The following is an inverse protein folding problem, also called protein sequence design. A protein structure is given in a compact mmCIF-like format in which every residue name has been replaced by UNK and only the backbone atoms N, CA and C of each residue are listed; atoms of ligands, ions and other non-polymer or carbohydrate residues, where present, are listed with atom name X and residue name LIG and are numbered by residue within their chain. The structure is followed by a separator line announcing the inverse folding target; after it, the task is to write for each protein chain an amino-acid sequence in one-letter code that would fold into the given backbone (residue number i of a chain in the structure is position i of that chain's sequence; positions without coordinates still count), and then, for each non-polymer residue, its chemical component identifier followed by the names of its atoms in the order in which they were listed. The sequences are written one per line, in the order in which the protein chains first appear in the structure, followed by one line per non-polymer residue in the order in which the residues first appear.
data_IF_513443961535
#
_entry.id   IF_513443961535
#
_cell.length_a   1.000
_cell.length_b   1.000
_cell.length_c   1.000
_cell.angle_alpha   90.00
_cell.angle_beta   90.00
_cell.angle_gamma   90.00
#
_symmetry.space_group_name_H-M   'P 1'
#
loop_
_entity.id
_entity.type
_entity.pdbx_description
1 polymer ?
#
# COMPACT_ATOMS: atom_id res chain seq x y z
N UNK A 1 -4.66 8.78 18.61
CA UNK A 1 -4.77 8.47 17.01
C UNK A 1 -4.84 9.54 16.67
N UNK A 2 -3.79 10.07 15.81
CA UNK A 2 -3.45 11.53 14.85
C UNK A 2 -4.51 11.27 13.78
N UNK A 3 -4.95 11.75 13.05
CA UNK A 3 -6.07 12.27 11.97
C UNK A 3 -5.70 13.00 11.35
N UNK A 4 -6.00 13.16 9.78
CA UNK A 4 -5.51 14.12 8.89
C UNK A 4 -6.77 13.89 8.18
N UNK A 5 -7.12 15.27 7.20
CA UNK A 5 -8.30 15.53 6.29
C UNK A 5 -7.76 15.41 5.08
N UNK A 6 -8.23 15.06 4.02
CA UNK A 6 -7.47 14.92 2.94
C UNK A 6 -9.04 15.11 1.89
N UNK A 7 -9.43 15.88 1.03
CA UNK A 7 -10.41 16.10 0.39
C UNK A 7 -12.15 16.08 1.35
N UNK A 8 -11.85 15.83 2.37
CA UNK A 8 -12.59 15.92 3.52
C UNK A 8 -12.77 14.82 4.03
N UNK A 9 -12.21 13.76 3.76
CA UNK A 9 -12.15 12.31 4.25
C UNK A 9 -11.07 12.49 5.61
N UNK A 10 -11.82 11.95 6.89
CA UNK A 10 -10.86 11.75 7.96
C UNK A 10 -9.89 10.27 7.56
N UNK A 11 -8.30 10.24 7.28
CA UNK A 11 -7.72 9.12 7.37
C UNK A 11 -6.71 9.08 8.77
N UNK A 12 -6.92 7.85 9.22
CA UNK A 12 -6.10 7.87 10.19
C UNK A 12 -4.59 7.27 10.17
N UNK A 13 -4.10 8.37 11.09
CA UNK A 13 -2.55 7.72 11.10
C UNK A 13 -2.37 6.99 12.59
N UNK A 14 -1.18 5.92 11.91
CA UNK A 14 -1.02 4.83 13.01
C UNK A 14 0.21 5.34 12.97
N UNK A 15 0.59 5.68 14.73
CA UNK A 15 2.61 5.90 14.87
C UNK A 15 2.86 4.53 15.55
N UNK A 16 3.98 4.02 15.27
CA UNK A 16 5.02 2.90 15.66
C UNK A 16 6.11 3.69 15.50
N UNK A 17 6.88 3.81 17.02
CA UNK A 17 7.82 3.61 17.48
C UNK A 17 8.03 5.67 17.36
N UNK A 18 8.92 5.64 16.28
CA UNK A 18 9.64 6.98 15.07
C UNK A 18 8.62 6.96 14.04
N UNK A 19 8.09 5.78 13.36
CA UNK A 19 7.34 5.85 12.10
C UNK A 19 5.64 6.14 11.99
N UNK A 20 5.38 7.13 11.11
CA UNK A 20 4.01 7.25 11.26
C UNK A 20 3.00 6.55 9.77
N UNK A 21 2.24 5.85 9.82
CA UNK A 21 1.81 5.03 9.13
C UNK A 21 0.45 5.90 8.39
N UNK A 22 0.23 5.85 7.51
CA UNK A 22 -1.19 6.26 6.94
C UNK A 22 -1.99 4.81 6.88
N UNK A 23 -3.54 5.20 7.41
CA UNK A 23 -4.50 4.46 6.63
C UNK A 23 -4.74 4.21 5.59
N UNK A 24 -4.52 3.04 4.70
CA UNK A 24 -5.05 2.86 3.17
C UNK A 24 -6.42 2.54 2.92
N UNK A 25 -7.02 1.60 4.10
CA UNK A 25 -8.08 1.51 4.30
C UNK A 25 -9.39 2.55 4.47
N UNK A 26 -8.79 3.81 4.67
CA UNK A 26 -9.77 5.05 5.15
C UNK A 26 -9.32 5.81 3.81
N UNK A 27 -8.15 5.81 2.76
CA UNK A 27 -7.88 6.45 1.57
C UNK A 27 -8.93 5.49 0.55
N UNK A 28 -8.94 4.27 0.30
CA UNK A 28 -9.34 3.74 -0.34
C UNK A 28 -11.10 3.93 -0.18
N UNK A 29 -11.48 4.21 1.17
CA UNK A 29 -12.93 4.48 1.15
C UNK A 29 -13.42 5.88 0.33
N UNK A 30 -12.26 6.77 0.15
CA UNK A 30 -12.74 7.80 -0.70
C UNK A 30 -13.39 7.50 -1.97
N UNK A 31 -12.59 6.41 -3.07
CA UNK A 31 -12.88 5.60 -4.14
C UNK A 31 -14.32 5.18 -4.19
N UNK A 32 -14.06 4.61 -3.30
CA UNK A 32 -15.52 3.43 -3.19
C UNK A 32 -15.73 3.03 -1.58
N UNK A 33 -16.64 3.02 -0.70
CA UNK A 33 -16.54 2.45 0.29
C UNK A 33 -17.19 1.23 0.21
N UNK A 34 -18.15 1.15 -0.64
CA UNK A 34 -18.61 -1.03 -0.92
C UNK A 34 -17.47 -1.88 -1.09
N UNK A 35 -16.50 -1.00 -2.21
CA UNK A 35 -15.62 -2.01 -2.46
C UNK A 35 -14.40 -1.48 -2.32
N UNK A 36 -14.03 -1.01 -1.43
CA UNK A 36 -12.80 -0.68 -0.66
C UNK A 36 -11.82 -1.91 -0.85
N UNK A 37 -12.09 -3.01 -0.51
CA UNK A 37 -10.93 -4.26 -1.12
C UNK A 37 -10.26 -4.37 -2.20
N UNK A 38 -11.90 -4.16 -3.11
CA UNK A 38 -11.35 -4.44 -4.88
C UNK A 38 -10.28 -3.25 -5.13
N UNK A 39 -10.40 -1.64 -4.53
CA UNK A 39 -9.96 -0.74 -5.07
C UNK A 39 -8.56 -0.99 -4.55
N UNK A 40 -7.93 -1.58 -3.40
CA UNK A 40 -6.92 -1.57 -2.84
C UNK A 40 -6.36 -2.37 -3.69
N UNK A 41 -6.90 -3.41 -3.65
CA UNK A 41 -6.40 -5.01 -5.15
C UNK A 41 -5.62 -4.07 -6.11
N UNK A 42 -6.81 -3.51 -6.72
CA UNK A 42 -6.30 -2.70 -7.79
C UNK A 42 -5.52 -1.56 -7.56
N UNK A 43 -5.36 -0.92 -6.63
CA UNK A 43 -3.71 0.09 -6.64
C UNK A 43 -2.18 -1.09 -6.44
N UNK A 44 -3.02 -2.13 -6.01
CA UNK A 44 -1.34 -2.86 -5.82
C UNK A 44 -0.91 -4.20 -6.52
N UNK A 45 -1.77 -3.97 -7.57
CA UNK A 45 -1.68 -4.80 -8.68
C UNK A 45 -1.09 -3.89 -10.45
N UNK A 46 -1.08 -2.73 -9.95
CA UNK A 46 -1.00 -1.92 -10.78
C UNK A 46 0.84 -2.48 -11.31
N UNK A 47 1.10 -2.58 -12.79
CA UNK A 47 2.37 -2.48 -13.01
C UNK A 47 3.52 -2.06 -12.23
N UNK A 48 3.24 -0.62 -11.70
CA UNK A 48 4.03 0.48 -11.36
C UNK A 48 4.08 0.17 -9.94
N UNK A 49 3.14 -0.35 -9.27
CA UNK A 49 3.03 -0.88 -7.79
C UNK A 49 4.11 -2.06 -7.52
N UNK A 50 3.67 -3.12 -8.18
CA UNK A 50 4.38 -4.45 -8.53
C UNK A 50 5.71 -4.39 -8.68
N UNK A 51 6.23 -3.45 -9.61
CA UNK A 51 7.39 -3.04 -10.35
C UNK A 51 8.31 -2.38 -8.87
N UNK A 52 7.67 -1.33 -8.33
CA UNK A 52 8.22 -0.30 -7.21
C UNK A 52 8.49 -1.38 -6.21
N UNK A 53 7.23 -2.01 -5.61
CA UNK A 53 7.85 -3.26 -4.40
C UNK A 53 8.40 -4.22 -4.48
N UNK A 54 8.93 -4.74 -6.31
CA UNK A 54 9.99 -5.29 -6.05
C UNK A 54 11.38 -4.92 -6.01
N UNK A 55 11.98 -3.15 -6.65
CA UNK A 55 12.93 -2.48 -6.37
C UNK A 55 13.12 -2.20 -4.86
N UNK A 56 12.07 -2.26 -4.42
CA UNK A 56 12.35 -1.71 -2.93
C UNK A 56 12.74 -2.67 -1.97
N UNK A 57 12.07 -4.35 -2.29
CA UNK A 57 12.29 -5.66 -1.57
C UNK A 57 13.95 -5.82 -2.29
N UNK A 58 14.65 -5.89 -3.22
CA UNK A 58 15.89 -5.74 -3.91
C UNK A 58 16.61 -4.68 -2.96
N UNK A 59 16.58 -3.73 -2.32
CA UNK A 59 17.03 -3.04 -1.76
C UNK A 59 17.02 -3.20 -0.26
N UNK A 60 16.12 -3.33 0.07
CA UNK A 60 16.24 -3.44 1.65
C UNK A 60 15.80 -5.07 2.36
N UNK A 61 15.63 -6.35 1.32
CA UNK A 61 15.56 -7.89 2.15
C UNK A 61 16.62 -8.29 1.32
N UNK A 62 17.78 -8.61 2.02
CA UNK A 62 19.15 -9.30 1.14
C UNK A 62 18.74 -10.90 1.60
N UNK A 63 17.38 -11.25 1.58
CA UNK A 63 17.37 -11.83 1.14
C UNK A 63 15.74 -12.61 0.14
N UNK A 64 15.92 -11.41 -0.56
CA UNK A 64 14.79 -11.19 -1.55
C UNK A 64 14.72 -12.23 -2.98
N UNK A 65 14.14 -13.23 -2.72
CA UNK A 65 13.65 -14.40 -3.89
C UNK A 65 12.77 -13.57 -5.12
N UNK A 66 14.38 -13.43 -6.15
CA UNK A 66 13.69 -12.24 -7.63
C UNK A 66 13.26 -13.57 -8.42
N UNK A 67 13.32 -14.39 -8.45
CA UNK A 67 12.36 -15.76 -9.24
C UNK A 67 11.63 -15.81 -9.21
N UNK A 68 11.20 -16.13 -7.94
CA UNK A 68 9.58 -16.57 -7.49
C UNK A 68 8.72 -15.26 -7.62
N UNK A 69 9.27 -13.53 -6.97
CA UNK A 69 8.37 -12.81 -7.55
C UNK A 69 8.78 -12.64 -9.08
N UNK A 70 9.08 -12.76 -9.98
CA UNK A 70 9.43 -12.61 -11.06
C UNK A 70 8.24 -13.76 -11.90
N UNK A 71 8.15 -14.95 -11.53
CA UNK A 71 7.60 -16.31 -11.62
C UNK A 71 5.56 -16.00 -11.59
N UNK A 72 5.42 -15.51 -9.77
CA UNK A 72 4.05 -15.27 -9.15
C UNK A 72 3.31 -14.10 -9.66
N UNK A 73 4.11 -13.17 -10.24
CA UNK A 73 3.28 -11.91 -10.66
C UNK A 73 3.21 -11.59 -12.48
N UNK A 74 3.58 -13.12 -12.69
CA UNK A 74 3.30 -12.86 -14.40
C UNK A 74 1.98 -14.05 -14.96
#
# INVERSE_FOLDING_TARGET
MKKIIAHGLKISVIKDKEEEYISLTDMAKFKDREATGIVIANWLSTKYTIQFMGAWEQMHNPSFNVMEFNCGWR
#
